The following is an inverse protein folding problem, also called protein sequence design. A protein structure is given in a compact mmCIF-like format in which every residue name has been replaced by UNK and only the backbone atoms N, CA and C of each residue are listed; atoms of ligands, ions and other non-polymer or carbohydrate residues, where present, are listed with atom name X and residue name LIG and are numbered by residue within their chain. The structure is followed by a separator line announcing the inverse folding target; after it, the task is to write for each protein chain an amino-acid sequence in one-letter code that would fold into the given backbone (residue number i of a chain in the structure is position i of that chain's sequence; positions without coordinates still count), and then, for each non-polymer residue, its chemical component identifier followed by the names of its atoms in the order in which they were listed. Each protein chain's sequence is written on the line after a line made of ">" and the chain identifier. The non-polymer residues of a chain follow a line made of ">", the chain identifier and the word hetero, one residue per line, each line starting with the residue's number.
data_IF_844675576880
#
_entry.id   IF_844675576880
#
_cell.length_a   1.000
_cell.length_b   1.000
_cell.length_c   1.000
_cell.angle_alpha   90.00
_cell.angle_beta   90.00
_cell.angle_gamma   90.00
#
_symmetry.space_group_name_H-M   'P 1'
#
loop_
_entity.id
_entity.type
_entity.pdbx_description
1 polymer ?
#
# COMPACT_ATOMS: atom_id res chain seq x y z
N UNK A 1 24.64 4.86 -13.84
CA UNK A 1 24.60 6.46 -13.82
C UNK A 1 25.01 6.75 -12.34
N UNK A 2 26.12 6.45 -11.69
CA UNK A 2 26.22 7.12 -10.42
C UNK A 2 26.12 8.89 -9.93
N UNK A 3 25.09 9.44 -9.23
CA UNK A 3 25.00 10.70 -9.11
C UNK A 3 26.07 10.83 -8.23
N UNK A 4 26.91 12.37 -8.22
CA UNK A 4 27.88 12.41 -7.45
C UNK A 4 27.20 12.89 -6.19
N UNK A 5 28.56 12.61 -4.86
CA UNK A 5 28.30 13.20 -3.86
C UNK A 5 27.13 14.14 -3.34
N UNK A 6 27.28 15.48 -4.08
CA UNK A 6 26.44 16.53 -3.98
C UNK A 6 25.61 16.29 -4.27
N UNK A 7 24.94 15.86 -5.25
CA UNK A 7 23.46 15.62 -6.26
C UNK A 7 22.92 14.91 -5.36
N UNK A 8 23.59 13.96 -4.73
CA UNK A 8 22.46 12.89 -3.91
C UNK A 8 22.47 13.55 -2.14
N UNK A 9 23.32 14.97 -1.65
CA UNK A 9 23.32 15.22 -0.65
C UNK A 9 21.55 16.37 -1.19
N UNK A 10 21.89 17.35 -2.51
CA UNK A 10 21.27 18.27 -2.37
C UNK A 10 19.37 17.51 -3.32
N UNK A 11 19.64 16.12 -3.85
CA UNK A 11 18.44 15.37 -3.94
C UNK A 11 17.43 14.98 -2.15
N UNK A 12 18.48 14.58 -1.41
CA UNK A 12 17.95 14.79 -0.27
C UNK A 12 17.26 15.62 0.45
N UNK A 13 17.97 17.21 0.80
CA UNK A 13 17.67 18.10 1.17
C UNK A 13 16.16 18.42 0.17
N UNK A 14 16.40 18.36 -0.71
CA UNK A 14 14.91 18.81 -1.58
C UNK A 14 13.79 17.84 -1.82
N UNK A 15 13.93 16.67 -1.15
CA UNK A 15 13.15 15.74 -0.71
C UNK A 15 12.50 15.91 0.37
N UNK A 16 13.51 15.63 1.45
CA UNK A 16 13.08 16.34 2.98
C UNK A 16 12.10 18.31 2.75
N UNK A 17 13.26 18.95 2.20
CA UNK A 17 12.00 20.07 2.59
C UNK A 17 10.70 19.99 1.82
N UNK A 18 10.23 19.04 0.70
CA UNK A 18 8.88 18.52 0.19
C UNK A 18 8.19 18.09 0.90
N UNK A 19 8.91 16.75 1.62
CA UNK A 19 7.77 16.05 2.56
C UNK A 19 7.68 16.95 3.80
N UNK A 20 8.62 17.92 4.35
CA UNK A 20 8.44 18.88 5.47
C UNK A 20 7.05 19.94 5.17
N UNK A 21 7.41 20.54 3.77
CA UNK A 21 6.34 21.18 3.47
C UNK A 21 5.19 20.78 3.06
N UNK A 22 4.58 18.97 2.78
CA UNK A 22 3.50 18.96 2.49
C UNK A 22 3.03 18.16 3.75
N UNK A 23 3.74 17.89 4.76
CA UNK A 23 2.95 17.61 6.16
C UNK A 23 2.83 18.49 6.68
N UNK A 24 3.69 19.31 6.93
CA UNK A 24 3.48 20.59 7.71
C UNK A 24 2.24 22.27 7.17
N UNK A 25 1.89 21.74 5.81
CA UNK A 25 1.09 22.74 5.33
C UNK A 25 -0.38 22.79 5.66
N UNK A 26 -1.11 21.24 6.29
CA UNK A 26 -2.16 21.30 6.52
C UNK A 26 -2.54 22.04 8.38
N UNK A 27 -1.75 22.00 9.21
CA UNK A 27 -1.02 22.42 9.92
C UNK A 27 -0.98 24.03 9.77
N UNK A 28 -0.40 24.91 9.07
CA UNK A 28 -0.14 26.08 8.65
C UNK A 28 -1.59 26.56 8.46
N UNK A 29 -2.31 25.84 7.41
CA UNK A 29 -3.74 26.40 6.57
C UNK A 29 -4.79 26.14 7.72
N UNK A 30 -4.91 24.85 8.64
CA UNK A 30 -6.00 25.16 9.78
C UNK A 30 -5.02 24.87 11.04
N UNK A 31 -4.91 25.99 11.63
CA UNK A 31 -4.76 26.37 12.65
C UNK A 31 -5.63 25.27 13.85
N UNK A 32 -5.53 25.07 15.23
CA UNK A 32 -5.99 23.50 16.14
C UNK A 32 -7.40 24.29 16.16
N UNK A 33 -7.81 25.40 16.19
CA UNK A 33 -8.96 25.98 16.85
C UNK A 33 -10.30 25.72 15.94
N UNK A 34 -10.26 25.59 14.35
CA UNK A 34 -11.32 25.89 13.55
C UNK A 34 -11.07 24.19 12.61
N UNK A 35 -12.19 23.69 12.71
CA UNK A 35 -12.89 22.45 12.20
C UNK A 35 -12.28 22.34 10.81
N UNK A 36 -11.45 21.42 10.10
CA UNK A 36 -11.20 21.46 8.45
C UNK A 36 -12.66 21.89 8.23
N UNK A 37 -12.82 22.73 6.76
CA UNK A 37 -14.27 22.67 5.96
C UNK A 37 -14.81 21.71 5.72
N UNK A 38 -15.67 20.71 5.89
CA UNK A 38 -16.68 19.88 5.61
C UNK A 38 -16.30 19.14 4.50
N UNK A 39 -16.04 19.38 3.22
CA UNK A 39 -15.35 19.00 1.84
C UNK A 39 -14.50 18.42 2.26
N UNK A 40 -13.32 18.78 2.91
CA UNK A 40 -12.06 18.07 3.03
C UNK A 40 -12.05 17.02 4.05
N UNK A 41 -12.93 17.19 5.26
CA UNK A 41 -13.50 16.21 5.87
C UNK A 41 -13.64 14.64 5.38
N UNK A 42 -15.11 15.27 4.39
CA UNK A 42 -15.45 13.94 3.67
C UNK A 42 -14.65 13.53 3.11
N UNK A 43 -13.69 13.76 2.06
CA UNK A 43 -13.30 13.44 1.17
C UNK A 43 -12.18 12.89 1.78
N UNK A 44 -11.12 13.35 3.09
CA UNK A 44 -9.81 12.81 3.83
C UNK A 44 -10.83 11.13 4.58
N UNK A 45 -12.12 10.89 4.71
CA UNK A 45 -12.77 10.03 5.15
C UNK A 45 -12.75 9.26 3.79
N UNK A 46 -12.94 9.24 2.77
CA UNK A 46 -13.40 8.28 1.35
C UNK A 46 -12.29 8.14 1.35
N UNK A 47 -10.96 8.46 1.91
CA UNK A 47 -9.59 8.01 0.74
C UNK A 47 -8.76 7.15 1.42
N UNK A 48 -8.83 6.71 2.58
CA UNK A 48 -8.55 5.60 2.92
C UNK A 48 -9.32 4.05 2.60
N UNK A 49 -10.44 4.36 2.38
CA UNK A 49 -11.70 3.05 1.51
C UNK A 49 -10.86 3.18 0.16
N UNK A 50 -10.63 4.05 -0.39
CA UNK A 50 -10.63 4.23 -1.91
C UNK A 50 -9.10 3.86 -2.01
N UNK A 51 -8.21 3.96 -1.12
CA UNK A 51 -6.77 3.80 -1.62
C UNK A 51 -6.50 2.10 -1.02
N UNK A 52 -7.03 1.82 -0.53
CA UNK A 52 -7.51 0.36 0.04
C UNK A 52 -7.41 -0.34 -1.32
N UNK A 53 -8.58 -0.06 -2.33
CA UNK A 53 -9.27 -1.02 -3.02
C UNK A 53 -7.95 -0.93 -4.33
N UNK A 54 -7.61 0.54 -4.40
CA UNK A 54 -6.78 0.62 -5.54
C UNK A 54 -5.58 0.18 -5.34
N UNK A 55 -5.14 0.04 -3.78
CA UNK A 55 -3.78 -1.25 -3.47
C UNK A 55 -4.15 -2.42 -4.24
N UNK A 56 -5.44 -3.16 -4.12
CA UNK A 56 -5.94 -4.40 -4.44
C UNK A 56 -6.04 -4.51 -5.97
N UNK A 57 -6.57 -3.82 -6.62
CA UNK A 57 -6.14 -3.66 -7.92
C UNK A 57 -4.89 -3.54 -8.96
N UNK A 58 -3.83 -2.59 -7.90
CA UNK A 58 -2.67 -2.52 -8.32
C UNK A 58 -1.45 -3.43 -8.02
N UNK A 59 -2.03 -4.39 -6.65
CA UNK A 59 -1.28 -5.96 -6.23
C UNK A 59 -1.55 -6.97 -7.62
N UNK A 60 -2.82 -6.78 -8.22
CA UNK A 60 -3.36 -7.77 -9.18
C UNK A 60 -2.89 -7.30 -10.80
N UNK A 61 -2.59 -6.01 -11.06
CA UNK A 61 -2.25 -5.32 -12.99
C UNK A 61 -1.18 -6.16 -12.87
N UNK A 62 0.02 -6.49 -11.88
CA UNK A 62 1.41 -6.87 -12.22
C UNK A 62 1.35 -8.45 -12.77
N UNK A 63 -0.11 -8.79 -12.02
CA UNK A 63 -0.09 -10.65 -11.94
C UNK A 63 -0.03 -11.15 -13.97
N UNK A 64 0.85 -11.92 -14.19
CA UNK A 64 0.60 -12.00 -15.50
C UNK A 64 0.23 -13.83 -15.53
N UNK A 65 -1.25 -13.79 -15.68
CA UNK A 65 -2.07 -14.97 -15.80
C UNK A 65 -1.49 -15.64 -16.80
N UNK A 66 -0.61 -15.26 -17.54
CA UNK A 66 -0.44 -16.03 -18.65
C UNK A 66 1.36 -16.60 -18.48
N UNK A 67 1.73 -16.77 -17.64
CA UNK A 67 3.77 -17.16 -17.35
C UNK A 67 3.25 -18.41 -16.36
N UNK A 68 3.31 -19.72 -16.58
CA UNK A 68 3.97 -20.83 -15.79
C UNK A 68 4.81 -20.42 -14.87
N UNK A 69 5.08 -20.19 -13.47
CA UNK A 69 4.43 -20.76 -12.38
C UNK A 69 3.61 -19.69 -11.30
N UNK A 70 3.41 -18.71 -12.44
CA UNK A 70 3.00 -17.30 -11.19
C UNK A 70 1.96 -17.11 -11.14
N UNK A 71 0.56 -17.35 -12.01
CA UNK A 71 -0.91 -16.74 -11.91
C UNK A 71 -1.85 -17.98 -10.86
N UNK A 72 -1.61 -19.19 -10.87
CA UNK A 72 -2.19 -20.05 -9.90
C UNK A 72 -2.03 -19.33 -8.62
N UNK A 73 -0.46 -19.76 -7.62
CA UNK A 73 -0.61 -19.50 -6.56
C UNK A 73 -1.12 -18.14 -5.62
N UNK A 74 -0.87 -16.64 -6.32
CA UNK A 74 -1.49 -15.51 -6.26
C UNK A 74 -2.91 -15.42 -6.19
N UNK A 75 -3.70 -15.50 -7.23
CA UNK A 75 -5.04 -16.30 -6.89
C UNK A 75 -5.44 -16.88 -5.98
N UNK A 76 -4.80 -18.03 -5.20
CA UNK A 76 -4.98 -18.86 -4.33
C UNK A 76 -4.92 -18.28 -2.80
N UNK A 77 -3.71 -17.44 -3.09
CA UNK A 77 -3.45 -16.38 -1.56
C UNK A 77 -4.46 -15.62 -1.79
N UNK A 78 -5.02 -14.57 -2.39
CA UNK A 78 -5.98 -13.37 -2.59
C UNK A 78 -7.13 -14.85 -1.75
N UNK A 79 -7.91 -15.12 -2.65
CA UNK A 79 -8.85 -16.06 -2.13
C UNK A 79 -8.56 -16.64 -0.63
N UNK A 80 -7.68 -16.81 -0.10
CA UNK A 80 -7.51 -17.09 1.00
C UNK A 80 -7.37 -16.29 2.26
N UNK A 81 -6.56 -15.46 2.18
CA UNK A 81 -6.53 -13.80 2.59
C UNK A 81 -7.67 -13.17 2.96
N UNK A 82 -8.57 -13.28 1.57
CA UNK A 82 -10.29 -12.56 1.47
C UNK A 82 -11.17 -13.51 2.34
N UNK A 83 -11.05 -14.75 2.38
CA UNK A 83 -11.92 -15.58 3.37
C UNK A 83 -11.35 -15.42 4.87
N UNK A 84 -10.50 -15.71 4.82
CA UNK A 84 -9.58 -15.71 6.53
C UNK A 84 -10.08 -13.71 7.00
N UNK A 85 -10.18 -13.44 6.50
CA UNK A 85 -10.22 -11.67 6.99
C UNK A 85 -11.76 -11.60 7.06
N UNK A 86 -12.65 -12.16 6.36
CA UNK A 86 -14.03 -12.32 6.00
C UNK A 86 -14.50 -13.27 7.40
N UNK A 87 -13.68 -13.93 7.59
CA UNK A 87 -14.42 -15.28 8.98
C UNK A 87 -13.53 -14.53 10.45
N UNK A 88 -12.23 -14.35 10.28
CA UNK A 88 -11.62 -13.53 11.96
C UNK A 88 -11.52 -12.74 12.49
N UNK A 89 -11.87 -11.49 10.90
CA UNK A 89 -12.04 -9.94 11.44
C UNK A 89 -10.03 -9.36 11.91
N UNK A 90 -9.47 -10.28 12.05
CA UNK A 90 -8.62 -9.82 12.22
C UNK A 90 -7.31 -9.64 11.59
N UNK A 91 -6.50 -7.99 10.97
CA UNK A 91 -6.10 -7.66 10.25
C UNK A 91 -4.78 -8.20 10.14
N UNK A 92 -4.06 -8.48 11.49
CA UNK A 92 -2.53 -9.20 11.64
C UNK A 92 -2.71 -10.76 11.18
N UNK A 93 -3.70 -11.48 11.39
CA UNK A 93 -3.15 -12.71 11.69
C UNK A 93 -4.37 -13.38 9.75
N UNK A 94 -4.47 -12.07 9.28
CA UNK A 94 -5.03 -12.45 7.68
C UNK A 94 -3.94 -11.97 6.95
N UNK A 95 -3.07 -11.24 6.69
CA UNK A 95 -1.77 -10.65 6.54
C UNK A 95 -1.05 -12.09 6.49
N UNK A 96 -0.32 -12.61 7.83
CA UNK A 96 0.58 -13.50 7.82
C UNK A 96 0.19 -14.85 7.49
N UNK A 97 -1.21 -15.00 7.38
CA UNK A 97 -1.55 -16.74 6.90
C UNK A 97 -1.42 -16.37 5.63
N UNK A 98 -1.77 -15.49 4.74
CA UNK A 98 -1.54 -15.24 3.29
C UNK A 98 -0.59 -15.62 2.68
N UNK A 99 0.89 -14.59 3.10
CA UNK A 99 1.99 -14.55 3.03
C UNK A 99 2.51 -16.07 3.24
N UNK A 100 1.97 -16.85 4.30
CA UNK A 100 2.98 -18.13 4.40
C UNK A 100 2.39 -18.75 3.69
N UNK A 101 0.82 -19.06 3.15
CA UNK A 101 0.10 -19.94 2.31
C UNK A 101 0.61 -19.44 1.15
N UNK A 102 1.26 -18.46 0.97
CA UNK A 102 1.53 -18.11 -1.03
C UNK A 102 2.68 -18.59 -0.71
N UNK A 103 3.95 -18.39 0.28
CA UNK A 103 5.60 -18.87 0.06
C UNK A 103 5.36 -20.25 0.26
N UNK A 104 4.71 -21.00 0.72
CA UNK A 104 4.46 -22.75 0.44
C UNK A 104 3.95 -23.16 -0.79
N UNK A 105 2.88 -22.48 -1.19
CA UNK A 105 2.46 -22.45 -2.74
C UNK A 105 3.43 -22.35 -3.64
N UNK A 106 4.45 -21.57 -3.47
CA UNK A 106 5.37 -21.42 -4.69
C UNK A 106 6.44 -22.15 -4.11
N UNK A 107 6.88 -22.36 -3.36
CA UNK A 107 8.13 -22.94 -2.73
C UNK A 107 8.22 -24.62 -2.81
N UNK A 108 6.62 -25.14 -2.63
CA UNK A 108 6.76 -26.68 -2.41
C UNK A 108 5.92 -27.23 -3.54
N UNK A 109 4.76 -26.45 -4.51
CA UNK A 109 4.01 -26.48 -5.55
C UNK A 109 3.80 -26.10 -6.91
N UNK A 110 5.22 -25.43 -7.31
CA UNK A 110 5.47 -24.50 -8.16
C UNK A 110 6.81 -24.31 -8.69
N UNK A 111 7.64 -25.33 -7.83
CA UNK A 111 9.35 -25.43 -8.32
C UNK A 111 9.13 -25.63 -9.89
#
# INVERSE_FOLDING_TARGET
>A
MYLTPLQTLVMILAIALGTALTRFLPFLLFPQDKEPPRFIRDLTRLLPPAVMGLLVVYCLKGVTLTAAPYGIPELIGVAVTAALHLWRRNTLLSIAAGTVVYMVLVQLIFV
#
